data_IF_629778584709
#
_entry.id   IF_629778584709
#
_cell.length_a   1.000
_cell.length_b   1.000
_cell.length_c   1.000
_cell.angle_alpha   90.00
_cell.angle_beta   90.00
_cell.angle_gamma   90.00
#
_symmetry.space_group_name_H-M   'P 1'
#
loop_
_entity.id
_entity.type
_entity.pdbx_description
1 polymer ?
#
# COMPACT_ATOMS: atom_id res chain seq x y z
N UNK A 1 -33.53 21.74 -3.48
CA UNK A 1 -32.73 22.86 -4.44
C UNK A 1 -31.00 22.27 -3.79
N UNK A 2 -30.81 21.13 -4.30
CA UNK A 2 -29.50 20.49 -4.14
C UNK A 2 -28.17 21.26 -3.42
N UNK A 3 -27.76 21.42 -2.27
CA UNK A 3 -26.72 21.14 -1.70
C UNK A 3 -25.14 20.97 -2.38
N UNK A 4 -24.68 20.89 -3.42
CA UNK A 4 -23.76 20.68 -3.92
C UNK A 4 -22.62 20.63 -3.06
N UNK A 5 -22.14 19.68 -2.22
CA UNK A 5 -21.18 19.26 -1.20
C UNK A 5 -20.06 19.67 -2.08
N UNK A 6 -19.08 20.97 -2.10
CA UNK A 6 -17.72 20.85 -2.76
C UNK A 6 -17.12 20.07 -1.99
N UNK A 7 -16.88 18.86 -3.39
CA UNK A 7 -16.28 17.57 -2.72
C UNK A 7 -14.47 18.07 -3.31
N UNK A 8 -14.02 18.76 -2.18
CA UNK A 8 -12.25 19.01 -1.97
C UNK A 8 -11.68 18.12 -2.96
N UNK A 9 -11.01 17.54 -3.22
CA UNK A 9 -10.14 16.48 -3.49
C UNK A 9 -8.82 16.92 -3.52
N UNK A 10 -7.70 15.60 -2.46
CA UNK A 10 -6.23 15.55 -2.91
C UNK A 10 -5.34 16.20 -3.40
N UNK A 11 -6.34 15.79 -4.68
CA UNK A 11 -5.84 16.29 -5.95
C UNK A 11 -4.93 17.50 -5.73
N UNK A 12 -5.62 19.01 -5.49
CA UNK A 12 -6.18 19.87 -5.52
C UNK A 12 -4.64 20.62 -4.35
N UNK A 13 -3.84 19.94 -3.77
CA UNK A 13 -2.65 20.29 -3.26
C UNK A 13 -1.48 20.46 -4.04
N UNK A 14 -1.53 20.25 -5.01
CA UNK A 14 -0.78 20.70 -6.32
C UNK A 14 -1.07 22.11 -6.95
N UNK A 15 -2.39 22.71 -6.63
CA UNK A 15 -2.42 24.38 -7.04
C UNK A 15 -1.74 24.90 -5.48
N UNK A 16 -1.41 24.69 -4.55
CA UNK A 16 -0.11 24.86 -3.32
C UNK A 16 1.12 25.52 -4.06
N UNK A 17 1.96 26.31 -3.59
CA UNK A 17 3.01 26.62 -4.01
C UNK A 17 4.00 26.58 -2.66
N UNK A 18 3.23 26.85 -1.59
CA UNK A 18 4.08 26.82 -0.54
C UNK A 18 3.89 25.34 0.50
N UNK A 19 4.81 24.62 0.86
CA UNK A 19 5.07 23.74 1.26
C UNK A 19 4.30 23.53 3.03
N UNK A 20 4.21 24.71 3.41
CA UNK A 20 3.79 24.80 4.72
C UNK A 20 2.21 24.57 4.57
N UNK A 21 1.55 25.45 3.36
CA UNK A 21 0.19 25.15 2.61
C UNK A 21 -0.14 23.90 2.29
N UNK A 22 0.66 23.27 1.79
CA UNK A 22 0.67 21.92 1.23
C UNK A 22 0.61 21.13 2.20
N UNK A 23 1.01 20.78 3.67
CA UNK A 23 1.18 20.14 4.61
C UNK A 23 -0.10 20.38 5.55
N UNK A 24 -0.25 21.88 5.66
CA UNK A 24 -2.09 22.39 6.36
C UNK A 24 -2.65 21.74 5.55
N UNK A 25 -3.17 21.47 4.37
CA UNK A 25 -4.39 21.62 3.29
C UNK A 25 -4.59 19.93 3.85
N UNK A 26 -3.13 18.86 3.35
CA UNK A 26 -2.89 17.42 3.90
C UNK A 26 -3.92 17.19 5.04
N UNK A 27 -3.68 17.71 6.12
CA UNK A 27 -4.25 17.35 7.46
C UNK A 27 -5.16 17.66 7.68
N UNK A 28 -5.52 18.89 6.74
CA UNK A 28 -7.14 19.40 7.16
C UNK A 28 -8.44 18.79 5.95
N UNK A 29 -7.88 18.00 5.16
CA UNK A 29 -8.59 17.52 4.14
C UNK A 29 -8.92 16.21 4.33
N UNK A 30 -9.66 15.36 4.71
CA UNK A 30 -10.12 14.14 4.81
C UNK A 30 -9.86 12.64 3.67
N UNK A 31 -10.16 13.37 2.62
CA UNK A 31 -9.93 12.91 1.60
C UNK A 31 -8.28 12.17 1.34
N UNK A 32 -7.34 13.29 1.46
CA UNK A 32 -5.85 12.57 2.06
C UNK A 32 -5.59 11.71 2.77
N UNK A 33 -6.35 11.46 4.03
CA UNK A 33 -5.91 10.98 5.02
C UNK A 33 -7.06 9.69 4.84
N UNK A 34 -7.98 9.36 3.52
CA UNK A 34 -8.57 8.60 3.36
C UNK A 34 -8.30 7.32 2.24
N UNK A 35 -6.70 7.34 2.17
CA UNK A 35 -6.10 6.29 1.46
C UNK A 35 -6.42 5.14 2.11
N UNK A 36 -7.01 3.86 1.89
CA UNK A 36 -7.00 2.54 2.24
C UNK A 36 -5.79 1.88 2.74
N UNK A 37 -4.51 2.91 2.72
CA UNK A 37 -3.37 2.02 2.78
C UNK A 37 -2.70 2.20 4.38
N UNK A 38 -2.12 1.06 4.95
CA UNK A 38 -1.25 0.87 5.93
C UNK A 38 -0.62 2.13 6.57
N UNK A 39 0.30 2.63 5.38
CA UNK A 39 0.93 4.10 5.36
C UNK A 39 0.54 5.36 4.59
N UNK A 40 0.83 6.31 5.86
CA UNK A 40 0.22 7.35 4.40
C UNK A 40 1.38 8.14 4.13
N UNK A 41 1.50 7.92 2.89
CA UNK A 41 2.78 8.21 2.10
C UNK A 41 2.13 9.60 1.86
N UNK A 42 1.14 10.09 1.45
CA UNK A 42 0.58 11.80 1.22
C UNK A 42 1.08 12.69 1.96
N UNK A 43 1.19 12.32 3.69
CA UNK A 43 1.88 13.04 4.69
C UNK A 43 3.33 13.20 4.61
N UNK A 44 3.54 11.57 4.55
CA UNK A 44 5.50 11.50 4.14
C UNK A 44 5.98 12.26 3.27
N UNK A 45 5.35 12.36 1.85
CA UNK A 45 5.76 13.39 0.68
C UNK A 45 5.63 15.11 1.01
N UNK A 46 4.38 15.48 1.66
CA UNK A 46 4.12 16.84 1.76
C UNK A 46 4.92 17.39 3.15
N UNK A 47 4.43 16.46 4.25
CA UNK A 47 4.75 17.52 5.50
C UNK A 47 6.12 16.97 6.21
N UNK A 48 6.65 16.10 5.74
CA UNK A 48 7.85 15.75 6.65
C UNK A 48 9.05 15.85 5.12
N UNK A 49 9.04 15.92 3.86
CA UNK A 49 9.95 16.53 3.06
C UNK A 49 10.00 17.42 2.66
N UNK A 50 8.80 18.03 2.54
CA UNK A 50 8.05 19.28 1.92
C UNK A 50 8.27 19.85 0.82
N UNK A 51 8.63 18.52 -0.55
CA UNK A 51 8.79 18.58 -1.61
C UNK A 51 8.23 17.52 -2.45
N UNK A 52 7.47 17.12 -3.33
CA UNK A 52 6.78 15.94 -3.84
C UNK A 52 7.84 15.27 -4.83
N UNK A 53 8.77 15.63 -5.34
CA UNK A 53 9.73 15.33 -6.40
C UNK A 53 10.88 14.44 -5.63
N UNK A 54 11.11 14.64 -3.94
CA UNK A 54 12.10 14.18 -3.44
C UNK A 54 10.82 13.28 -2.61
N UNK A 55 10.05 13.43 -2.61
CA UNK A 55 8.81 12.26 -1.43
C UNK A 55 9.17 11.08 -2.67
N UNK A 56 8.77 11.23 -3.86
CA UNK A 56 8.66 10.22 -4.91
C UNK A 56 10.23 9.69 -5.00
N UNK A 57 11.14 10.12 -4.89
CA UNK A 57 12.13 9.46 -5.28
C UNK A 57 12.77 8.60 -4.15
N UNK A 58 12.45 8.98 -2.53
CA UNK A 58 12.65 8.33 -1.51
C UNK A 58 11.75 6.87 -1.57
N UNK A 59 10.44 7.41 -1.66
CA UNK A 59 9.43 6.11 -2.13
C UNK A 59 10.02 5.16 -2.93
N UNK A 60 10.27 5.53 -4.17
CA UNK A 60 11.03 4.64 -4.61
C UNK A 60 12.19 3.79 -4.93
N UNK A 61 13.32 4.26 -4.02
CA UNK A 61 14.16 4.07 -3.03
C UNK A 61 13.68 2.91 -2.28
N UNK A 62 13.16 3.27 -1.41
CA UNK A 62 12.24 2.25 -0.58
C UNK A 62 11.83 1.25 -0.83
N UNK A 63 10.94 1.42 -2.07
CA UNK A 63 10.43 0.39 -3.19
C UNK A 63 11.73 -0.73 -3.73
N UNK A 64 12.77 0.02 -4.25
CA UNK A 64 13.16 -0.93 -4.45
C UNK A 64 14.24 -1.96 -3.46
N UNK A 65 14.51 -1.28 -2.17
CA UNK A 65 15.13 -2.14 -1.01
C UNK A 65 13.91 -3.27 -0.79
N UNK A 66 12.71 -2.87 -0.44
CA UNK A 66 11.79 -3.70 -0.32
C UNK A 66 11.93 -4.45 -0.93
N UNK A 67 11.29 -4.61 -2.84
CA UNK A 67 11.36 -5.59 -3.82
C UNK A 67 12.97 -5.96 -3.32
N UNK A 68 14.35 -5.62 -3.55
CA UNK A 68 15.22 -6.71 -3.31
C UNK A 68 15.36 -7.53 -2.07
N UNK A 69 14.88 -7.34 -0.79
CA UNK A 69 14.95 -8.11 0.04
C UNK A 69 13.73 -8.75 0.02
N UNK A 70 12.98 -8.69 -0.36
CA UNK A 70 11.75 -9.92 -0.79
C UNK A 70 12.60 -11.22 -1.94
N UNK A 71 13.47 -10.57 -2.65
CA UNK A 71 13.75 -10.99 -3.81
C UNK A 71 15.12 -12.15 -3.00
N UNK A 72 15.73 -11.63 -2.41
CA UNK A 72 17.10 -12.19 -1.58
C UNK A 72 16.31 -13.15 -0.84
N UNK A 73 15.29 -12.85 -0.01
CA UNK A 73 14.28 -13.49 1.03
C UNK A 73 13.73 -15.28 0.41
N UNK A 74 13.47 -14.95 -0.51
CA UNK A 74 12.96 -15.65 -1.66
C UNK A 74 13.64 -16.68 -1.72
N UNK A 75 15.06 -16.45 -2.62
CA UNK A 75 15.66 -17.20 -2.92
C UNK A 75 16.36 -17.78 -1.62
N UNK A 76 16.88 -17.14 -0.73
CA UNK A 76 17.92 -17.93 0.44
C UNK A 76 17.10 -18.18 1.52
N UNK A 77 15.58 -18.18 1.47
CA UNK A 77 14.66 -18.95 2.71
C UNK A 77 13.70 -19.53 1.86
N UNK A 78 12.58 -18.82 0.78
CA UNK A 78 11.66 -19.81 0.71
C UNK A 78 11.89 -20.77 -0.49
N UNK A 79 13.17 -20.76 -1.17
CA UNK A 79 13.48 -22.30 -1.74
C UNK A 79 13.67 -23.18 -1.18
N UNK A 80 14.66 -22.94 -0.16
CA UNK A 80 15.02 -24.32 0.35
C UNK A 80 13.76 -24.42 1.23
N UNK A 81 12.78 -23.86 1.84
CA UNK A 81 11.39 -24.46 2.62
C UNK A 81 11.26 -24.77 1.22
N UNK A 82 10.40 -24.21 0.44
CA UNK A 82 9.22 -25.16 -0.60
C UNK A 82 9.84 -26.72 -0.85
N UNK A 83 11.40 -26.75 -1.07
CA UNK A 83 11.41 -27.97 -1.42
C UNK A 83 11.82 -28.92 -0.28
N UNK A 84 11.40 -28.13 1.15
CA UNK A 84 11.56 -29.60 1.74
C UNK A 84 10.02 -29.80 2.41
N UNK A 85 9.26 -29.00 2.07
CA UNK A 85 7.49 -28.97 2.12
C UNK A 85 7.14 -30.17 1.02
N UNK A 86 7.71 -29.84 -0.49
CA UNK A 86 7.85 -30.34 -1.83
C UNK A 86 8.26 -31.99 -1.43
N UNK A 87 9.34 -32.36 -0.56
CA UNK A 87 9.48 -33.84 -0.64
C UNK A 87 8.77 -33.91 0.84
N UNK A 88 7.93 -33.45 1.89
CA UNK A 88 7.27 -34.12 3.03
C UNK A 88 5.60 -34.43 2.09
N UNK A 89 5.14 -33.61 1.50
CA UNK A 89 4.09 -33.53 0.83
C UNK A 89 3.71 -34.58 -0.77
N UNK A 90 4.73 -34.75 -1.07
CA UNK A 90 4.44 -35.57 -2.34
C UNK A 90 4.98 -34.41 -3.47
N UNK A 91 4.41 -33.30 -3.33
CA UNK A 91 3.97 -32.16 -4.45
C UNK A 91 5.36 -31.87 -5.55
N UNK A 92 4.89 -31.57 -6.15
CA UNK A 92 5.91 -31.17 -7.60
C UNK A 92 6.19 -29.62 -7.00
N UNK A 93 7.09 -29.63 -7.30
CA UNK A 93 8.23 -28.17 -6.86
C UNK A 93 7.24 -26.77 -7.56
N UNK A 94 6.68 -27.66 -9.15
CA UNK A 94 5.91 -26.00 -10.19
C UNK A 94 4.48 -26.37 -9.28
N UNK A 95 4.02 -27.08 -8.32
CA UNK A 95 2.66 -27.06 -7.78
C UNK A 95 3.40 -25.81 -6.23
N UNK A 96 4.09 -26.39 -5.99
CA UNK A 96 4.80 -25.03 -4.66
C UNK A 96 4.59 -23.70 -5.14
N UNK A 97 5.41 -23.47 -6.03
CA UNK A 97 5.65 -22.31 -6.91
C UNK A 97 4.15 -21.62 -7.41
N UNK A 98 3.33 -22.10 -7.66
CA UNK A 98 2.17 -21.44 -8.18
C UNK A 98 1.38 -20.97 -7.56
N UNK A 99 1.27 -21.83 -6.01
CA UNK A 99 0.72 -22.02 -4.76
C UNK A 99 1.20 -20.25 -3.95
N UNK A 100 2.09 -20.39 -3.97
CA UNK A 100 2.96 -18.99 -3.46
C UNK A 100 2.86 -17.82 -4.42
N UNK A 101 2.67 -18.12 -5.75
CA UNK A 101 2.48 -17.04 -6.95
C UNK A 101 0.89 -16.63 -6.40
N UNK A 102 0.03 -17.67 -6.49
CA UNK A 102 -1.52 -17.16 -6.01
C UNK A 102 -1.53 -16.87 -4.53
N UNK A 103 -0.57 -16.96 -3.65
CA UNK A 103 -0.27 -16.50 -2.51
C UNK A 103 0.10 -14.96 -2.13
N UNK A 104 1.20 -14.79 -3.11
CA UNK A 104 1.44 -13.63 -3.36
C UNK A 104 0.69 -12.65 -4.00
N UNK A 105 -0.04 -12.79 -4.76
CA UNK A 105 -1.29 -11.55 -5.45
C UNK A 105 -2.34 -11.65 -4.54
N UNK A 106 -2.74 -12.67 -3.62
CA UNK A 106 -3.85 -12.28 -2.69
C UNK A 106 -2.95 -11.76 -1.40
N UNK A 107 -2.01 -11.24 -1.37
CA UNK A 107 -1.37 -11.25 0.08
C UNK A 107 -1.68 -9.46 -0.28
N UNK A 108 -1.87 -8.37 -1.18
CA UNK A 108 -1.94 -7.53 -0.92
C UNK A 108 -3.60 -7.29 -0.57
N UNK A 109 -4.45 -7.88 -1.06
CA UNK A 109 -6.42 -7.69 -1.00
C UNK A 109 -6.17 -8.19 0.40
N UNK A 110 -5.77 -9.22 1.03
CA UNK A 110 -6.01 -9.21 2.61
C UNK A 110 -5.60 -8.03 3.24
N UNK A 111 -4.37 -7.47 3.00
CA UNK A 111 -3.89 -6.82 4.21
C UNK A 111 -5.15 -5.21 3.50
N UNK A 112 -5.36 -4.75 2.46
CA UNK A 112 -6.21 -4.01 2.25
C UNK A 112 -7.71 -4.30 2.86
N UNK A 113 -8.14 -5.12 3.07
CA UNK A 113 -9.30 -5.92 3.83
C UNK A 113 -8.80 -5.08 5.21
N UNK A 114 -7.96 -6.08 5.84
CA UNK A 114 -7.65 -5.33 7.44
C UNK A 114 -7.49 -3.87 7.43
N UNK A 115 -6.77 -3.56 6.85
CA UNK A 115 -6.62 -1.90 6.51
C UNK A 115 -8.13 -1.06 6.77
N UNK A 116 -9.01 -1.78 5.97
CA UNK A 116 -10.44 -1.05 5.68
C UNK A 116 -11.06 -1.56 6.95
N UNK A 117 -11.00 -2.70 7.80
CA UNK A 117 -11.74 -2.96 8.86
C UNK A 117 -10.80 -2.16 9.98
N UNK A 118 -9.45 -1.83 10.17
CA UNK A 118 -9.21 -1.34 11.00
C UNK A 118 -9.42 0.03 11.20
N UNK A 119 -9.88 1.18 10.18
CA UNK A 119 -10.18 2.28 10.24
C UNK A 119 -12.27 2.34 10.49
N UNK A 120 -12.92 1.00 11.08
CA UNK A 120 -13.98 1.12 11.10
C UNK A 120 -15.17 1.95 10.02
N UNK A 121 -14.86 1.58 8.84
CA UNK A 121 -15.29 1.74 7.52
C UNK A 121 -16.88 0.43 7.43
N UNK A 122 -17.88 0.02 8.17
CA UNK A 122 -17.90 -1.04 7.78
C UNK A 122 -18.84 -1.08 6.49
N UNK A 123 -18.95 -0.21 5.48
CA UNK A 123 -19.48 0.00 4.05
C UNK A 123 -18.66 -0.46 3.27
N UNK A 124 -17.39 -0.78 3.17
CA UNK A 124 -16.41 -1.58 2.23
C UNK A 124 -16.26 -3.08 2.83
N UNK A 125 -16.45 -3.64 4.17
CA UNK A 125 -16.36 -4.96 3.73
C UNK A 125 -17.83 -5.97 3.53
N UNK A 126 -19.30 -5.30 3.68
CA UNK A 126 -20.13 -5.49 2.92
C UNK A 126 -20.54 -5.68 1.42
N UNK A 127 -19.73 -4.57 0.92
CA UNK A 127 -19.66 -4.89 -0.70
C UNK A 127 -18.90 -5.60 -2.12
N UNK A 128 -18.39 -6.58 -1.00
CA UNK A 128 -17.92 -7.86 -1.20
C UNK A 128 -18.68 -8.85 -1.59
N UNK A 129 -19.82 -8.92 -1.40
CA UNK A 129 -20.95 -9.62 -1.80
C UNK A 129 -21.91 -9.86 -2.71
#
# INVERSE_FOLDING_TARGET
FSLKTIHIKCQDVNFLNDSVQRCEFVNSVADCSDTDGLVSYVNLTYCMIGNPIYGVIVLFLWLLVLFTGLGVTADDFLCPALLVISRTLRLSHNIAGVTFLAFGNGAPDIFSSIAGIRQANPELVVGEL
#
